data_IF_911534852755
#
_entry.id   IF_911534852755
#
_cell.length_a   1.000
_cell.length_b   1.000
_cell.length_c   1.000
_cell.angle_alpha   90.00
_cell.angle_beta   90.00
_cell.angle_gamma   90.00
#
_symmetry.space_group_name_H-M   'P 1'
#
loop_
_entity.id
_entity.type
_entity.pdbx_description
1 polymer ?
#
# COMPACT_ATOMS: atom_id res chain seq x y z
N UNK A 1 -10.80 18.04 2.00
CA UNK A 1 -11.05 17.05 2.72
C UNK A 1 -12.34 15.81 2.52
N UNK A 2 -13.27 16.38 2.41
CA UNK A 2 -14.53 16.04 1.60
C UNK A 2 -14.72 15.41 0.46
N UNK A 3 -13.81 14.99 -0.48
CA UNK A 3 -14.11 14.94 -1.60
C UNK A 3 -13.30 13.21 -1.26
N UNK A 4 -12.27 12.65 -0.42
CA UNK A 4 -11.93 11.66 -0.72
C UNK A 4 -12.81 10.25 -0.07
N UNK A 5 -14.36 11.10 0.73
CA UNK A 5 -14.87 9.75 1.20
C UNK A 5 -15.64 9.36 0.08
N UNK A 6 -15.73 10.13 -1.30
CA UNK A 6 -17.00 9.73 -2.21
C UNK A 6 -16.47 8.30 -3.11
N UNK A 7 -15.12 8.50 -3.11
CA UNK A 7 -14.52 7.52 -4.39
C UNK A 7 -13.77 6.34 -4.03
N UNK A 8 -14.00 6.08 -2.50
CA UNK A 8 -14.05 4.29 -1.95
C UNK A 8 -15.30 3.29 -2.43
N UNK A 9 -15.12 2.17 -2.95
CA UNK A 9 -16.40 1.58 -3.19
C UNK A 9 -16.77 0.87 -1.64
N UNK A 10 -18.11 1.10 -1.73
CA UNK A 10 -18.54 0.27 0.00
C UNK A 10 -17.92 -0.77 0.62
N UNK A 11 -17.89 -1.88 -0.46
CA UNK A 11 -17.59 -2.97 0.05
C UNK A 11 -16.19 -2.45 1.04
N UNK A 12 -15.18 -1.93 0.97
CA UNK A 12 -14.00 -1.40 1.70
C UNK A 12 -14.40 -0.98 2.81
N UNK A 13 -15.88 -0.77 3.38
CA UNK A 13 -16.27 -0.69 4.40
C UNK A 13 -15.74 0.73 5.01
N UNK A 14 -15.35 0.91 6.36
CA UNK A 14 -14.99 2.26 6.80
C UNK A 14 -13.68 3.18 5.94
N UNK A 15 -14.65 4.68 5.52
CA UNK A 15 -13.20 5.50 5.12
C UNK A 15 -11.94 5.69 5.86
N UNK A 16 -10.78 5.10 5.22
CA UNK A 16 -9.68 5.48 5.88
C UNK A 16 -9.48 6.42 6.74
N UNK A 17 -8.90 6.40 7.34
CA UNK A 17 -8.43 7.13 9.13
C UNK A 17 -7.13 8.38 8.64
N UNK A 18 -8.06 9.57 8.87
CA UNK A 18 -7.04 11.22 8.20
C UNK A 18 -5.41 11.12 8.66
N UNK A 19 -4.81 9.89 7.97
CA UNK A 19 -3.08 10.05 8.43
C UNK A 19 -2.50 11.14 8.69
N UNK A 20 -2.87 12.30 8.05
CA UNK A 20 -2.24 13.57 8.26
C UNK A 20 -2.68 14.03 9.69
N UNK A 21 -3.32 13.89 10.44
CA UNK A 21 -3.91 14.01 11.76
C UNK A 21 -3.19 13.35 12.82
N UNK A 22 -3.53 12.03 12.31
CA UNK A 22 -3.60 11.11 13.46
C UNK A 22 -2.35 9.15 13.27
N UNK A 23 -1.56 9.93 12.36
CA UNK A 23 -0.49 8.85 12.39
C UNK A 23 -0.15 8.39 13.29
N UNK A 24 0.28 9.17 14.90
CA UNK A 24 0.96 8.43 15.63
C UNK A 24 0.05 7.69 16.49
N UNK A 25 -1.66 7.52 16.05
CA UNK A 25 -2.35 6.72 17.08
C UNK A 25 -2.81 5.48 15.71
N UNK A 26 -2.21 5.27 14.88
CA UNK A 26 -1.93 4.14 14.13
C UNK A 26 -1.59 3.13 14.68
N UNK A 27 -1.80 2.05 14.41
CA UNK A 27 -1.49 0.71 14.98
C UNK A 27 -0.58 0.21 13.51
N UNK A 28 0.37 -1.12 13.66
CA UNK A 28 1.09 -1.63 12.59
C UNK A 28 -0.01 -2.08 11.69
N UNK A 29 -1.00 -2.79 12.33
CA UNK A 29 -2.38 -3.66 11.56
C UNK A 29 -2.89 -2.25 10.22
N UNK A 30 -2.98 -1.13 11.09
CA UNK A 30 -3.43 0.47 10.26
C UNK A 30 -2.71 0.32 9.46
N UNK A 31 -1.16 0.57 9.86
CA UNK A 31 -0.06 0.85 8.30
C UNK A 31 -0.25 0.00 7.66
N UNK A 32 -0.56 -1.43 7.63
CA UNK A 32 -0.51 -2.26 6.58
C UNK A 32 -1.42 -2.25 5.56
N UNK A 33 -2.87 -1.70 6.81
CA UNK A 33 -3.72 -1.66 5.44
C UNK A 33 -3.89 -0.37 5.17
N UNK A 34 -3.30 0.63 5.41
CA UNK A 34 -3.15 1.86 4.54
C UNK A 34 -2.04 1.45 3.40
N UNK A 35 -0.67 0.69 3.43
CA UNK A 35 0.18 0.45 2.80
C UNK A 35 -0.79 -0.04 1.69
N UNK A 36 -1.31 -1.17 1.87
CA UNK A 36 -1.92 -2.27 0.93
C UNK A 36 -3.31 -1.76 0.01
N UNK A 37 -4.23 -1.45 0.79
CA UNK A 37 -5.35 -0.78 -0.07
C UNK A 37 -5.71 0.36 -0.54
N UNK A 38 -4.83 1.89 0.57
CA UNK A 38 -5.21 3.08 0.48
C UNK A 38 -4.46 3.70 -0.25
N UNK A 39 -2.92 3.38 -0.48
CA UNK A 39 -2.05 4.04 -0.64
C UNK A 39 -1.82 4.22 -1.77
N UNK A 40 -1.96 2.70 -3.02
CA UNK A 40 -2.24 3.27 -4.34
C UNK A 40 -2.73 4.22 -5.34
N UNK A 41 -4.50 3.75 -4.86
CA UNK A 41 -5.26 5.02 -5.40
C UNK A 41 -5.02 6.20 -5.06
N UNK A 42 -4.35 6.28 -3.99
CA UNK A 42 -4.15 7.68 -3.16
C UNK A 42 -3.30 8.60 -3.98
N UNK A 43 -2.11 7.44 -4.43
CA UNK A 43 -0.69 8.20 -4.77
C UNK A 43 -0.85 8.08 -6.31
N UNK A 44 -1.89 7.35 -6.82
CA UNK A 44 -2.10 7.93 -8.26
C UNK A 44 -2.58 8.85 -8.90
N UNK A 45 -3.05 9.68 -8.48
CA UNK A 45 -3.03 11.33 -8.69
C UNK A 45 -2.11 12.31 -8.15
N UNK A 46 -0.98 12.27 -7.47
CA UNK A 46 -0.24 12.60 -7.09
C UNK A 46 1.23 12.32 -7.72
N UNK A 47 1.77 11.05 -7.41
CA UNK A 47 2.88 10.61 -8.38
C UNK A 47 2.65 10.80 -9.54
N UNK A 48 4.13 10.78 -10.48
CA UNK A 48 4.09 10.17 -11.79
C UNK A 48 4.33 8.74 -11.74
N UNK A 49 4.29 8.30 -13.24
CA UNK A 49 3.56 6.67 -13.68
C UNK A 49 4.93 6.07 -13.12
N UNK A 50 6.20 7.03 -13.13
CA UNK A 50 7.07 5.54 -12.85
C UNK A 50 7.02 5.90 -11.38
N UNK A 51 6.97 6.57 -10.01
CA UNK A 51 7.03 6.60 -8.97
C UNK A 51 5.69 5.65 -8.32
N UNK A 52 4.64 5.65 -9.07
CA UNK A 52 3.68 4.86 -8.80
C UNK A 52 3.77 3.44 -9.36
N UNK A 53 4.39 3.50 -10.11
CA UNK A 53 4.80 1.53 -10.55
C UNK A 53 5.81 0.90 -9.77
N UNK A 54 6.81 1.79 -8.79
CA UNK A 54 7.93 1.29 -8.37
C UNK A 54 6.60 1.23 -6.56
N UNK A 55 6.45 2.44 -6.33
CA UNK A 55 5.34 1.85 -5.03
C UNK A 55 4.47 0.80 -5.27
N UNK A 56 3.68 0.32 -6.61
CA UNK A 56 3.25 -0.89 -6.46
C UNK A 56 3.87 -2.48 -6.98
N UNK A 57 5.05 -1.94 -7.11
CA UNK A 57 5.98 -3.40 -6.74
C UNK A 57 6.37 -3.69 -4.97
N UNK A 58 6.88 -2.22 -4.44
CA UNK A 58 6.76 -1.95 -2.83
C UNK A 58 5.47 -2.74 -2.38
N UNK A 59 4.33 -2.67 -2.52
CA UNK A 59 3.05 -2.96 -1.99
C UNK A 59 3.14 -4.40 -2.12
N UNK A 60 3.17 -4.50 -3.68
CA UNK A 60 3.09 -6.41 -3.84
C UNK A 60 4.35 -7.26 -2.87
N UNK A 61 5.39 -6.52 -2.79
CA UNK A 61 7.00 -7.16 -1.63
C UNK A 61 5.87 -6.92 -0.58
N UNK A 62 5.45 -5.96 -0.31
CA UNK A 62 4.48 -6.17 1.41
C UNK A 62 3.68 -7.24 1.81
N UNK A 63 3.03 -7.40 0.64
CA UNK A 63 1.59 -8.38 0.62
C UNK A 63 2.19 -10.19 1.08
N UNK A 64 3.57 -10.05 -0.13
CA UNK A 64 4.44 -11.33 -0.25
C UNK A 64 4.78 -11.71 1.21
N UNK A 65 5.46 -10.82 1.69
CA UNK A 65 6.21 -10.79 3.15
C UNK A 65 5.00 -11.65 4.52
N UNK A 66 3.45 -10.97 4.31
CA UNK A 66 2.77 -11.21 5.11
C UNK A 66 2.13 -13.03 4.55
N UNK A 67 2.58 -13.44 4.10
CA UNK A 67 1.85 -15.01 3.41
C UNK A 67 2.32 -15.66 4.65
N UNK A 68 1.41 -16.60 5.34
CA UNK A 68 1.61 -17.27 6.14
C UNK A 68 3.34 -18.58 6.13
N UNK A 69 3.30 -19.20 4.38
CA UNK A 69 4.69 -19.88 4.32
C UNK A 69 5.11 -18.70 2.87
N UNK A 70 6.38 -18.57 2.87
CA UNK A 70 6.77 -17.84 1.63
C UNK A 70 7.16 -19.27 1.14
N UNK A 71 7.43 -19.92 -0.05
CA UNK A 71 8.13 -20.28 -1.37
C UNK A 71 9.35 -19.39 -1.81
N UNK A 72 10.48 -20.59 -1.87
CA UNK A 72 11.45 -19.95 -2.44
C UNK A 72 11.66 -19.07 -3.78
N UNK A 73 10.69 -19.49 -4.44
CA UNK A 73 10.38 -18.58 -5.73
C UNK A 73 9.51 -16.85 -5.39
N UNK A 74 8.94 -17.28 -4.01
CA UNK A 74 7.88 -15.75 -3.85
C UNK A 74 9.03 -15.61 -2.79
N UNK A 75 9.98 -15.84 -2.49
CA UNK A 75 11.27 -15.02 -1.74
C UNK A 75 12.31 -14.54 -2.70
N UNK A 76 12.41 -15.17 -3.84
CA UNK A 76 13.29 -14.32 -4.79
C UNK A 76 11.85 -13.19 -5.78
N UNK A 77 10.59 -13.50 -6.00
CA UNK A 77 10.04 -12.55 -6.46
C UNK A 77 10.01 -11.15 -5.41
N UNK A 78 10.30 -11.55 -3.56
CA UNK A 78 10.16 -10.52 -2.65
C UNK A 78 11.55 -9.60 -3.20
N UNK A 79 13.03 -10.29 -3.07
CA UNK A 79 13.96 -9.62 -3.58
C UNK A 79 13.97 -8.99 -4.61
N UNK A 80 13.35 -9.32 -6.08
CA UNK A 80 13.29 -8.87 -6.99
C UNK A 80 12.35 -7.43 -7.07
N UNK A 81 11.54 -7.62 -6.80
CA UNK A 81 10.39 -6.40 -6.56
C UNK A 81 10.90 -5.38 -5.33
N UNK A 82 11.62 -5.63 -4.35
CA UNK A 82 12.25 -4.47 -3.48
C UNK A 82 13.65 -3.64 -4.31
N UNK A 83 13.89 -4.63 -4.86
CA UNK A 83 15.27 -4.21 -5.75
C UNK A 83 14.87 -3.20 -6.99
N UNK A 84 13.55 -3.22 -7.58
CA UNK A 84 13.08 -2.51 -8.54
C UNK A 84 12.27 -1.75 -7.96
N UNK A 85 12.19 -1.42 -6.96
CA UNK A 85 11.02 -0.19 -6.15
C UNK A 85 12.02 0.95 -6.22
N UNK A 86 13.01 0.88 -6.42
CA UNK A 86 13.53 2.33 -6.56
C UNK A 86 14.36 2.74 -8.11
N UNK A 87 14.04 1.83 -8.87
CA UNK A 87 14.78 1.94 -10.43
C UNK A 87 13.00 2.15 -11.19
#
# INVERSE_FOLDING_TARGET
MELNCKMMPMEFGRPPTNIKKYYTTLKAEDWYNWTVLYSLPLFQEHLSKRHINGWAKFVKATQLCLEPVISKEELDEIKTLFISFIN
#
